data_IF_330820777749
#
_entry.id   IF_330820777749
#
_cell.length_a   1.000
_cell.length_b   1.000
_cell.length_c   1.000
_cell.angle_alpha   90.00
_cell.angle_beta   90.00
_cell.angle_gamma   90.00
#
_symmetry.space_group_name_H-M   'P 1'
#
loop_
_entity.id
_entity.type
_entity.pdbx_description
1 polymer ?
#
# COMPACT_ATOMS: atom_id res chain seq x y z
N UNK A 1 -37.41 19.78 5.98
CA UNK A 1 -36.96 19.77 7.46
C UNK A 1 -36.24 17.89 7.18
N UNK A 2 -35.41 17.92 7.68
CA UNK A 2 -34.83 16.61 7.66
C UNK A 2 -34.99 15.86 8.99
N UNK A 3 -35.51 14.29 8.11
CA UNK A 3 -36.39 13.49 9.11
C UNK A 3 -35.53 13.06 10.48
N UNK A 4 -36.00 12.86 11.57
CA UNK A 4 -35.06 12.53 12.71
C UNK A 4 -34.45 11.41 12.70
N UNK A 5 -35.36 10.46 11.61
CA UNK A 5 -34.94 9.15 11.42
C UNK A 5 -33.86 8.74 10.34
N UNK A 6 -33.43 9.93 9.72
CA UNK A 6 -32.44 10.00 8.69
C UNK A 6 -31.33 10.71 9.31
N UNK A 7 -31.28 11.59 10.15
CA UNK A 7 -30.45 12.29 11.39
C UNK A 7 -29.66 10.91 11.77
N UNK A 8 -30.80 9.94 12.90
CA UNK A 8 -30.22 8.91 13.77
C UNK A 8 -29.23 7.95 12.55
N UNK A 9 -29.98 7.62 11.19
CA UNK A 9 -29.24 6.80 10.51
C UNK A 9 -27.86 7.75 10.16
N UNK A 10 -27.72 9.01 9.90
CA UNK A 10 -26.18 9.57 9.31
C UNK A 10 -25.33 9.64 10.68
N UNK A 11 -25.94 9.54 12.14
CA UNK A 11 -25.14 9.58 13.42
C UNK A 11 -24.62 8.18 13.62
N UNK A 12 -25.01 7.25 13.13
CA UNK A 12 -25.32 5.37 13.40
C UNK A 12 -24.20 5.22 12.48
N UNK A 13 -23.83 5.78 11.53
CA UNK A 13 -23.15 5.46 9.85
C UNK A 13 -21.43 6.29 10.57
N UNK A 14 -21.92 7.43 10.97
CA UNK A 14 -20.44 7.89 11.25
C UNK A 14 -20.03 7.09 12.38
N UNK A 15 -20.55 7.01 13.56
CA UNK A 15 -20.05 5.88 14.54
C UNK A 15 -19.45 4.67 14.17
N UNK A 16 -20.09 3.73 13.18
CA UNK A 16 -19.73 2.82 12.27
C UNK A 16 -18.63 2.42 11.70
N UNK A 17 -18.21 4.40 11.30
CA UNK A 17 -16.70 4.78 10.54
C UNK A 17 -17.06 4.09 9.12
N UNK A 18 -18.10 4.56 8.33
CA UNK A 18 -18.93 3.79 7.17
C UNK A 18 -18.91 5.04 6.91
N UNK A 19 -18.24 5.63 6.02
CA UNK A 19 -17.93 6.75 5.40
C UNK A 19 -18.71 7.03 4.03
N UNK A 20 -18.32 6.12 3.49
CA UNK A 20 -18.37 5.75 1.65
C UNK A 20 -20.12 5.51 1.48
N UNK A 21 -20.60 4.72 2.60
CA UNK A 21 -21.75 4.33 2.96
C UNK A 21 -22.52 5.77 3.07
N UNK A 22 -22.41 6.10 3.92
CA UNK A 22 -22.22 7.78 4.30
C UNK A 22 -22.33 9.00 3.33
N UNK A 23 -21.80 8.59 1.80
CA UNK A 23 -21.50 9.92 1.27
C UNK A 23 -23.12 9.19 -0.07
N UNK A 24 -22.96 7.63 -0.58
CA UNK A 24 -23.23 7.27 -1.47
C UNK A 24 -24.96 6.73 -1.31
N UNK A 25 -25.22 6.22 0.30
CA UNK A 25 -26.78 5.54 0.33
C UNK A 25 -27.94 6.33 -0.07
N UNK A 26 -27.96 7.83 -0.22
CA UNK A 26 -29.22 8.55 -0.63
C UNK A 26 -29.58 7.94 -2.14
N UNK A 27 -28.16 8.01 -2.74
CA UNK A 27 -28.29 8.55 -4.37
C UNK A 27 -28.59 6.91 -4.58
N UNK A 28 -27.98 5.83 -4.15
CA UNK A 28 -27.85 4.38 -4.55
C UNK A 28 -29.31 3.97 -3.95
N UNK A 29 -29.80 4.47 -3.19
CA UNK A 29 -31.29 3.97 -2.61
C UNK A 29 -32.01 4.07 -3.41
N UNK A 30 -31.91 6.04 -4.24
CA UNK A 30 -32.89 6.41 -5.55
C UNK A 30 -32.93 5.49 -6.31
N UNK A 31 -31.64 4.97 -6.62
CA UNK A 31 -31.20 4.49 -7.98
C UNK A 31 -31.81 3.04 -7.96
N UNK A 32 -31.82 2.08 -6.47
CA UNK A 32 -32.41 1.12 -6.41
C UNK A 32 -33.66 1.18 -6.84
N UNK A 33 -34.66 2.19 -6.23
CA UNK A 33 -36.02 2.20 -6.54
C UNK A 33 -36.10 2.25 -7.41
N UNK A 34 -35.86 3.31 -8.44
CA UNK A 34 -36.13 3.39 -9.49
C UNK A 34 -35.79 2.15 -10.52
N UNK A 35 -34.90 0.87 -10.20
CA UNK A 35 -34.69 -0.06 -11.27
C UNK A 35 -35.50 -1.15 -10.55
N UNK A 36 -36.09 -1.02 -9.72
CA UNK A 36 -36.70 -1.99 -8.24
C UNK A 36 -35.61 -3.14 -8.39
N UNK A 37 -34.83 -2.86 -7.58
CA UNK A 37 -33.95 -3.37 -7.07
C UNK A 37 -34.55 -3.76 -6.27
N UNK A 38 -34.06 -5.77 -5.53
CA UNK A 38 -34.01 -6.01 -4.30
C UNK A 38 -32.91 -5.25 -2.86
N UNK A 39 -33.77 -5.18 -1.89
CA UNK A 39 -32.99 -4.43 -0.61
C UNK A 39 -31.66 -5.11 -0.78
N UNK A 40 -31.71 -6.45 -0.69
CA UNK A 40 -29.86 -7.18 -0.08
C UNK A 40 -28.87 -6.69 -1.70
N UNK A 41 -29.37 -6.51 -2.45
CA UNK A 41 -28.67 -5.58 -4.05
C UNK A 41 -28.04 -4.34 -3.50
N UNK A 42 -29.05 -3.79 -3.34
CA UNK A 42 -28.74 -2.17 -2.62
C UNK A 42 -27.53 -2.31 -1.70
N UNK A 43 -27.83 -3.09 -0.76
CA UNK A 43 -27.10 -3.66 0.81
C UNK A 43 -25.64 -3.72 0.59
N UNK A 44 -26.16 -4.47 -0.70
CA UNK A 44 -24.43 -5.65 -1.30
C UNK A 44 -23.58 -4.38 -1.85
N UNK A 45 -24.81 -3.48 -2.67
CA UNK A 45 -23.43 -2.66 -3.52
C UNK A 45 -23.02 -1.47 -2.59
N UNK A 46 -23.53 -1.01 -1.79
CA UNK A 46 -23.30 -0.13 -0.59
C UNK A 46 -21.93 -1.15 -0.12
N UNK A 47 -22.29 -1.77 0.74
CA UNK A 47 -21.18 -2.55 1.18
C UNK A 47 -19.72 -3.32 0.37
N UNK A 48 -20.18 -3.03 -0.89
CA UNK A 48 -19.17 -3.86 -1.66
C UNK A 48 -17.92 -2.22 -1.95
N UNK A 49 -18.87 -1.09 -2.42
CA UNK A 49 -17.99 0.55 -1.91
C UNK A 49 -17.20 0.81 -1.41
N UNK A 50 -17.91 0.47 0.09
CA UNK A 50 -17.04 1.13 1.59
C UNK A 50 -15.87 -0.46 1.60
N UNK A 51 -15.85 -1.49 1.10
CA UNK A 51 -14.71 -2.19 1.20
C UNK A 51 -14.05 -2.08 0.53
N UNK A 52 -14.58 -1.33 -1.05
CA UNK A 52 -13.47 -0.97 -1.96
C UNK A 52 -12.98 -0.14 -1.28
N UNK A 53 -13.48 1.06 -1.07
CA UNK A 53 -12.69 2.32 -1.07
C UNK A 53 -11.62 1.89 0.28
N UNK A 54 -11.93 1.29 1.55
CA UNK A 54 -11.31 0.80 2.56
C UNK A 54 -9.95 0.30 2.15
N UNK A 55 -9.72 -0.86 1.23
CA UNK A 55 -8.96 -1.04 0.37
C UNK A 55 -7.81 -0.49 -0.40
N UNK A 56 -8.40 0.44 -0.83
CA UNK A 56 -7.61 1.21 -1.54
C UNK A 56 -7.12 2.46 -0.77
N UNK A 57 -7.63 3.27 0.09
CA UNK A 57 -7.13 3.61 1.35
C UNK A 57 -6.16 2.69 2.28
N UNK A 58 -6.03 2.01 2.80
CA UNK A 58 -4.78 1.32 2.96
C UNK A 58 -3.91 0.77 2.24
N UNK A 59 -4.11 0.67 0.69
CA UNK A 59 -2.79 0.64 -0.25
C UNK A 59 -2.10 2.25 0.01
N UNK A 60 -2.84 3.03 -0.56
CA UNK A 60 -2.20 4.11 -0.41
C UNK A 60 -1.68 4.89 0.97
N UNK A 61 -2.46 4.61 2.10
CA UNK A 61 -1.57 4.60 3.47
C UNK A 61 -0.11 3.65 3.56
N UNK A 62 -0.20 2.21 2.91
CA UNK A 62 1.09 1.44 3.10
C UNK A 62 2.32 2.44 1.59
N UNK A 63 1.85 2.34 1.03
CA UNK A 63 2.65 3.03 -0.05
C UNK A 63 3.32 4.54 0.29
N UNK A 64 2.19 5.43 1.37
CA UNK A 64 2.73 6.75 1.35
C UNK A 64 3.82 6.61 2.52
N UNK A 65 3.75 5.18 3.58
CA UNK A 65 4.38 5.05 5.23
C UNK A 65 5.79 4.87 4.37
N UNK A 66 5.92 3.83 3.02
CA UNK A 66 6.66 2.97 2.79
C UNK A 66 8.32 3.97 2.60
N UNK A 67 7.82 5.33 2.48
CA UNK A 67 8.88 6.17 2.01
C UNK A 67 9.67 6.57 0.88
N UNK A 68 9.13 5.44 -0.38
CA UNK A 68 9.60 5.94 -1.71
C UNK A 68 10.01 7.47 -1.74
N UNK A 69 11.58 7.55 -3.32
CA UNK A 69 11.21 9.00 -2.99
C UNK A 69 10.68 9.24 -4.22
N UNK A 70 10.21 8.35 -5.09
CA UNK A 70 9.24 8.43 -6.62
C UNK A 70 8.37 7.51 -6.76
N UNK A 71 7.59 7.32 -7.01
CA UNK A 71 6.76 5.77 -7.58
C UNK A 71 7.44 5.65 -8.61
N UNK A 72 7.78 4.65 -8.94
CA UNK A 72 8.27 3.52 -10.12
C UNK A 72 7.48 2.40 -10.05
N UNK A 73 6.72 2.31 -11.32
CA UNK A 73 6.29 1.22 -11.84
C UNK A 73 6.78 0.37 -13.50
N UNK A 74 6.25 -1.14 -12.53
CA UNK A 74 6.75 -1.81 -14.02
C UNK A 74 6.25 -1.46 -15.29
N UNK A 75 5.26 -0.83 -15.04
CA UNK A 75 4.73 -0.39 -16.54
C UNK A 75 5.10 0.74 -17.39
N UNK A 76 6.03 1.55 -16.66
CA UNK A 76 7.31 2.16 -16.76
C UNK A 76 8.42 1.60 -17.20
N UNK A 77 8.85 0.53 -16.73
CA UNK A 77 10.28 0.27 -17.11
C UNK A 77 10.77 -0.50 -18.35
N UNK A 78 11.79 0.21 -18.90
CA UNK A 78 11.94 -0.65 -20.36
C UNK A 78 13.13 -1.74 -20.13
N UNK A 79 12.53 -3.19 -19.81
CA UNK A 79 13.10 -4.17 -19.75
C UNK A 79 14.06 -4.49 -20.98
N UNK A 80 13.81 -3.80 -22.17
CA UNK A 80 14.87 -4.13 -23.75
C UNK A 80 16.01 -3.28 -23.12
N UNK A 81 16.45 -2.57 -22.24
CA UNK A 81 17.58 -1.67 -21.96
C UNK A 81 18.28 -2.32 -20.91
N UNK A 82 18.05 -3.55 -20.40
CA UNK A 82 18.28 -4.26 -19.08
C UNK A 82 17.81 -5.53 -19.60
N UNK A 83 18.91 -6.49 -20.90
CA UNK A 83 18.42 -7.63 -20.82
C UNK A 83 18.89 -8.71 -19.92
N UNK A 84 19.57 -8.02 -19.10
CA UNK A 84 19.98 -9.26 -17.82
C UNK A 84 19.10 -9.37 -16.88
N UNK A 85 17.84 -8.70 -17.04
CA UNK A 85 16.93 -8.63 -15.75
C UNK A 85 15.68 -9.57 -16.70
N UNK A 86 15.27 -10.29 -16.90
CA UNK A 86 14.40 -10.99 -17.62
C UNK A 86 12.84 -10.63 -17.10
N UNK A 87 11.65 -9.62 -17.67
CA UNK A 87 10.71 -9.64 -17.17
C UNK A 87 10.14 -10.50 -16.53
N UNK A 88 9.79 -11.78 -16.73
CA UNK A 88 9.44 -12.38 -16.22
C UNK A 88 9.33 -13.21 -14.91
N UNK A 89 11.01 -13.19 -14.72
CA UNK A 89 11.74 -13.05 -13.33
C UNK A 89 11.23 -11.86 -12.50
N UNK A 90 11.37 -10.41 -12.87
CA UNK A 90 11.19 -9.12 -12.13
C UNK A 90 9.18 -9.29 -11.80
N UNK A 91 8.35 -9.67 -12.57
CA UNK A 91 6.82 -10.15 -12.43
C UNK A 91 6.54 -11.40 -11.54
N UNK A 92 7.46 -12.52 -11.43
CA UNK A 92 7.29 -13.35 -10.41
C UNK A 92 7.87 -12.64 -9.07
N UNK A 93 8.96 -12.42 -8.83
CA UNK A 93 9.34 -11.69 -7.86
C UNK A 93 8.57 -10.26 -7.39
N UNK A 94 7.30 -9.73 -8.06
CA UNK A 94 6.50 -9.25 -7.52
C UNK A 94 5.45 -9.34 -6.85
N UNK A 95 5.32 -10.98 -6.94
CA UNK A 95 3.85 -11.32 -5.98
C UNK A 95 4.28 -11.80 -4.77
N UNK A 96 5.70 -11.71 -4.22
CA UNK A 96 5.68 -11.72 -2.72
C UNK A 96 5.89 -12.85 -2.34
N UNK A 97 6.60 -13.97 -2.99
CA UNK A 97 6.51 -14.98 -2.28
C UNK A 97 7.96 -15.25 -1.89
N UNK A 98 8.70 -14.90 -1.86
CA UNK A 98 10.29 -14.70 -1.44
C UNK A 98 10.22 -13.72 -0.24
N UNK A 99 9.42 -12.59 0.11
CA UNK A 99 9.21 -11.98 1.30
C UNK A 99 8.70 -13.14 2.37
N UNK A 100 7.65 -14.01 1.99
CA UNK A 100 6.94 -14.79 2.79
C UNK A 100 8.08 -15.78 3.17
N UNK A 101 8.66 -16.20 2.44
CA UNK A 101 10.20 -17.24 2.38
C UNK A 101 11.22 -16.51 3.17
N UNK A 102 11.57 -15.67 3.80
CA UNK A 102 12.47 -14.86 3.87
C UNK A 102 13.49 -14.67 3.38
N UNK A 103 13.75 -14.90 2.36
CA UNK A 103 14.43 -14.77 1.25
C UNK A 103 14.98 -13.51 0.71
N UNK A 104 16.06 -12.99 0.89
CA UNK A 104 16.75 -11.65 0.75
C UNK A 104 17.01 -11.96 -0.98
N UNK A 105 16.99 -10.54 -1.62
CA UNK A 105 17.09 -10.13 -3.15
C UNK A 105 18.18 -8.86 -3.23
N UNK A 106 19.04 -9.26 -3.99
CA UNK A 106 20.56 -7.97 -3.89
C UNK A 106 20.06 -7.60 -5.48
N UNK A 107 20.67 -6.34 -6.07
CA UNK A 107 19.80 -6.11 -6.58
C UNK A 107 21.48 -5.57 -7.08
N UNK A 108 22.89 -5.96 -8.10
CA UNK A 108 23.73 -5.81 -8.55
C UNK A 108 23.75 -5.22 -9.98
N UNK A 109 24.80 -4.01 -10.10
CA UNK A 109 24.75 -3.63 -11.26
C UNK A 109 25.43 -2.27 -11.34
N UNK A 110 25.78 -2.06 -12.53
CA UNK A 110 26.37 -0.41 -12.47
C UNK A 110 25.58 0.78 -12.38
N UNK A 111 25.92 2.12 -11.83
CA UNK A 111 24.38 2.95 -12.35
C UNK A 111 23.85 3.48 -13.36
N UNK A 112 22.60 4.05 -12.69
CA UNK A 112 21.42 4.12 -14.40
C UNK A 112 21.27 2.78 -14.68
N UNK A 113 21.45 1.32 -14.10
CA UNK A 113 20.80 0.48 -14.87
C UNK A 113 18.98 0.23 -14.76
N UNK A 114 18.99 0.78 -13.26
CA UNK A 114 17.01 0.82 -12.86
C UNK A 114 17.37 -0.03 -11.75
N UNK A 115 17.97 -0.27 -10.92
CA UNK A 115 18.36 -0.96 -9.97
C UNK A 115 17.09 -0.82 -8.83
N UNK A 116 17.33 0.97 -8.39
CA UNK A 116 16.62 1.53 -7.61
C UNK A 116 14.88 1.41 -8.21
N UNK A 117 14.99 1.60 -9.18
CA UNK A 117 13.76 1.84 -10.20
C UNK A 117 12.83 -0.21 -9.90
N UNK A 118 13.18 -0.95 -10.72
CA UNK A 118 12.91 -2.49 -9.60
C UNK A 118 12.48 -2.50 -8.10
N UNK A 119 13.38 -2.07 -7.62
CA UNK A 119 13.06 -2.23 -6.20
C UNK A 119 11.62 -1.51 -5.73
N UNK A 120 12.05 -0.03 -6.11
CA UNK A 120 10.63 0.57 -5.66
C UNK A 120 9.29 -0.50 -6.88
N UNK A 121 9.39 -0.28 -7.45
CA UNK A 121 8.64 -1.56 -8.62
C UNK A 121 7.85 -2.50 -7.35
N UNK A 122 8.86 -3.60 -6.98
CA UNK A 122 8.70 -4.56 -6.14
C UNK A 122 7.95 -4.04 -4.70
N UNK A 123 8.36 -3.17 -4.11
CA UNK A 123 7.64 -2.60 -2.72
C UNK A 123 6.51 -1.89 -3.34
N UNK A 124 5.99 -1.53 -4.32
CA UNK A 124 4.71 -0.89 -4.58
C UNK A 124 3.76 -1.98 -5.20
N UNK A 125 4.29 -3.17 -5.31
CA UNK A 125 3.31 -4.33 -5.95
C UNK A 125 3.19 -4.76 -4.37
N UNK A 126 4.06 -5.02 -3.48
CA UNK A 126 4.03 -5.55 -1.94
C UNK A 126 2.83 -5.09 -1.63
N UNK A 127 2.98 -3.54 -1.33
CA UNK A 127 1.85 -2.60 -0.49
C UNK A 127 0.91 -3.17 -1.21
N UNK A 128 0.56 -3.31 -2.42
CA UNK A 128 -0.99 -3.47 -3.12
C UNK A 128 -1.28 -4.70 -2.28
N UNK A 129 -0.26 -5.81 -2.40
CA UNK A 129 -0.60 -7.17 -1.67
C UNK A 129 -0.64 -6.91 0.08
N UNK A 130 -0.73 -6.16 0.83
CA UNK A 130 -0.97 -5.63 1.90
C UNK A 130 0.52 -6.03 2.61
N UNK A 131 1.55 -5.96 2.58
CA UNK A 131 3.15 -5.98 2.97
C UNK A 131 3.49 -4.57 3.43
N UNK A 132 3.91 -4.67 4.87
CA UNK A 132 4.31 -3.10 5.30
C UNK A 132 5.65 -3.43 4.60
N UNK A 133 6.34 -2.26 3.50
CA UNK A 133 7.37 -1.80 2.94
C UNK A 133 8.07 -0.73 3.71
N UNK A 134 9.39 -0.41 3.90
CA UNK A 134 10.46 0.41 3.64
C UNK A 134 11.61 0.62 2.82
N UNK A 135 11.50 1.93 2.52
CA UNK A 135 12.54 2.22 1.61
C UNK A 135 13.28 3.12 2.48
N UNK A 136 14.75 2.75 2.25
CA UNK A 136 15.74 3.91 2.89
C UNK A 136 17.20 3.89 1.86
N UNK A 137 17.74 4.82 2.35
CA UNK A 137 19.50 4.61 1.97
C UNK A 137 20.03 3.84 2.64
N UNK A 138 21.46 3.20 2.64
CA UNK A 138 22.08 2.49 3.76
C UNK A 138 22.82 4.16 4.67
N UNK A 139 23.29 4.93 3.91
CA UNK A 139 23.60 6.44 4.48
C UNK A 139 22.62 6.88 5.49
N UNK A 140 21.36 6.89 5.18
CA UNK A 140 20.37 7.23 6.07
C UNK A 140 19.63 6.21 6.85
N UNK A 141 20.12 5.27 6.57
CA UNK A 141 19.23 3.98 7.66
C UNK A 141 20.74 4.19 8.99
N UNK A 142 21.86 4.80 8.23
CA UNK A 142 23.15 4.18 9.50
C UNK A 142 23.03 5.11 10.60
N UNK A 143 22.48 6.60 9.88
CA UNK A 143 22.21 8.13 10.63
C UNK A 143 20.89 7.39 11.65
N UNK A 144 19.72 7.14 10.82
CA UNK A 144 18.70 7.01 12.26
C UNK A 144 19.48 5.84 13.16
N UNK A 145 19.93 4.80 13.16
CA UNK A 145 20.66 3.97 13.82
C UNK A 145 21.58 4.47 15.32
N UNK A 146 22.41 5.42 14.57
CA UNK A 146 22.98 6.06 15.37
C UNK A 146 22.29 6.99 16.45
N UNK A 147 21.97 8.03 15.87
CA UNK A 147 20.46 9.20 16.14
C UNK A 147 19.98 8.61 17.29
N UNK A 148 19.43 6.84 16.99
CA UNK A 148 18.55 6.80 18.22
C UNK A 148 19.32 5.56 18.91
N UNK A 149 20.54 5.16 19.15
CA UNK A 149 21.48 4.70 20.01
C UNK A 149 22.24 6.53 21.03
N UNK A 150 22.53 7.29 20.48
CA UNK A 150 22.96 8.39 21.10
C UNK A 150 20.77 9.05 22.04
N UNK A 151 20.24 8.35 21.35
CA UNK A 151 18.98 9.07 22.29
C UNK A 151 18.02 7.94 23.40
N UNK A 152 19.19 6.89 23.30
CA UNK A 152 19.04 5.59 24.46
C UNK A 152 16.92 4.96 23.50
N UNK A 153 17.18 5.16 22.26
CA UNK A 153 15.74 4.51 21.59
C UNK A 153 15.84 3.31 20.61
N UNK A 154 17.01 2.57 20.60
CA UNK A 154 17.87 1.83 19.57
C UNK A 154 16.81 0.59 19.76
N UNK A 155 16.40 0.01 20.45
CA UNK A 155 15.26 -0.80 20.99
C UNK A 155 13.78 -0.55 20.35
N UNK A 156 13.36 0.69 20.65
CA UNK A 156 12.43 0.69 19.80
C UNK A 156 11.90 1.07 18.22
N UNK A 157 13.74 1.69 17.64
CA UNK A 157 13.84 1.82 16.27
C UNK A 157 13.92 0.20 15.80
N UNK A 158 14.51 -0.65 16.12
CA UNK A 158 14.49 -2.14 15.83
C UNK A 158 13.33 -2.98 15.83
N UNK A 159 12.92 -2.74 17.02
CA UNK A 159 11.62 -3.15 16.86
C UNK A 159 10.46 -2.79 15.75
N UNK A 160 10.83 -1.32 15.60
CA UNK A 160 9.68 -0.62 14.59
C UNK A 160 10.04 -1.48 12.87
N UNK A 161 12.12 -1.63 12.63
CA UNK A 161 12.04 -2.15 11.71
C UNK A 161 11.30 -3.99 11.47
N UNK A 162 11.09 -4.47 12.42
CA UNK A 162 10.97 -5.78 12.54
C UNK A 162 9.22 -5.78 12.10
N UNK A 163 8.85 -4.83 12.70
CA UNK A 163 7.48 -5.19 11.98
C UNK A 163 6.93 -4.76 10.42
N UNK A 164 7.79 -4.46 9.74
CA UNK A 164 8.58 -4.18 8.36
C UNK A 164 8.41 -5.77 7.27
N UNK A 165 7.37 -6.10 6.62
CA UNK A 165 7.90 -7.13 5.99
C UNK A 165 8.68 -7.37 4.91
N UNK A 166 9.00 -6.05 4.45
CA UNK A 166 10.31 -5.73 3.52
C UNK A 166 11.09 -4.62 3.79
N UNK A 167 12.05 -4.79 3.97
CA UNK A 167 12.87 -3.20 3.69
C UNK A 167 13.87 -3.49 2.73
N UNK A 168 13.77 -2.14 2.13
CA UNK A 168 14.53 -2.09 0.97
C UNK A 168 15.45 -1.03 1.27
N UNK A 169 16.91 -1.33 0.82
CA UNK A 169 17.91 -0.55 0.96
C UNK A 169 18.97 -0.26 0.03
N UNK A 170 18.48 0.77 -0.66
CA UNK A 170 19.66 1.33 -0.91
C UNK A 170 20.49 1.99 -1.15
N UNK A 171 21.65 2.19 -2.27
CA UNK A 171 23.37 2.77 -2.54
C UNK A 171 23.63 2.06 -1.28
N UNK A 172 23.97 0.71 -1.68
CA UNK A 172 24.70 0.32 -0.35
C UNK A 172 26.36 0.44 -0.93
N UNK A 173 26.73 0.95 -1.85
CA UNK A 173 28.24 1.20 -2.47
C UNK A 173 28.28 1.32 -3.86
#
# INVERSE_FOLDING_TARGET
MTDPATLLLKANLKHLRLPTVLAEYEKLARDAAARDEPYEAYLRTLTELEVAARSANAVAARIRTAGFPVLKEFDTFDFTAVPSLPKQKALELARGEWVTQRTNVCLIGGSGTGKTHVAIAWGLSLCRLGKRVRFTTAAALVTELEEAQQQHRLDRTLAALDRVDLLIVDELG
#
